data_IF_647684565427
#
_entry.id   IF_647684565427
#
_cell.length_a   1.000
_cell.length_b   1.000
_cell.length_c   1.000
_cell.angle_alpha   90.00
_cell.angle_beta   90.00
_cell.angle_gamma   90.00
#
_symmetry.space_group_name_H-M   'P 1'
#
loop_
_entity.id
_entity.type
_entity.pdbx_description
1 polymer ?
#
# COMPACT_ATOMS: atom_id res chain seq x y z
N UNK A 1 42.67 1.44 12.85
CA UNK A 1 41.91 2.04 12.50
C UNK A 1 41.24 1.88 11.83
N UNK A 2 40.08 1.21 12.59
CA UNK A 2 39.56 1.17 12.02
C UNK A 2 38.18 1.69 11.32
N UNK A 3 38.54 1.03 10.20
CA UNK A 3 37.36 1.67 9.15
C UNK A 3 35.74 1.39 8.59
N UNK A 4 34.91 0.62 9.30
CA UNK A 4 33.58 0.37 9.70
C UNK A 4 32.72 1.22 9.63
N UNK A 5 32.45 2.21 8.14
CA UNK A 5 31.65 3.26 7.88
C UNK A 5 30.31 2.46 8.22
N UNK A 6 29.50 3.11 8.98
CA UNK A 6 28.15 3.10 10.12
C UNK A 6 27.49 3.08 8.52
N UNK A 7 26.76 1.24 8.62
CA UNK A 7 25.63 1.38 7.69
C UNK A 7 24.05 2.06 7.76
N UNK A 8 23.48 2.82 7.49
CA UNK A 8 22.40 3.48 7.60
C UNK A 8 21.21 2.15 7.78
N UNK A 9 20.67 2.33 8.61
CA UNK A 9 19.42 1.43 9.09
C UNK A 9 18.29 2.47 9.35
N UNK A 10 16.98 1.81 8.90
CA UNK A 10 15.83 2.78 8.69
C UNK A 10 14.89 2.02 9.21
N UNK A 11 13.65 2.65 9.98
CA UNK A 11 12.47 2.78 10.31
C UNK A 11 11.77 1.47 9.80
N UNK A 12 11.13 0.15 10.13
CA UNK A 12 10.83 -0.35 9.36
C UNK A 12 9.02 -0.51 8.92
N UNK A 13 8.51 1.01 10.01
CA UNK A 13 6.40 0.85 9.59
C UNK A 13 7.11 2.47 8.97
N UNK A 14 8.00 3.25 8.78
CA UNK A 14 7.87 4.60 8.05
C UNK A 14 9.29 4.75 7.33
N UNK A 15 10.30 4.03 7.43
CA UNK A 15 11.27 4.49 6.47
C UNK A 15 12.17 5.05 6.66
N UNK A 16 11.55 6.03 7.72
CA UNK A 16 12.97 7.23 7.88
C UNK A 16 13.85 6.68 8.38
N UNK A 17 15.08 7.21 7.84
CA UNK A 17 16.82 6.95 8.33
C UNK A 17 17.09 7.09 10.39
N UNK A 18 17.30 5.80 10.90
CA UNK A 18 17.28 6.09 11.91
C UNK A 18 18.20 6.84 12.67
N UNK A 19 19.10 6.87 13.73
CA UNK A 19 19.80 7.80 14.09
C UNK A 19 21.14 6.58 14.57
N UNK A 20 22.35 7.05 14.76
CA UNK A 20 23.46 5.83 15.01
C UNK A 20 23.50 5.90 16.43
N UNK A 21 23.60 4.53 16.88
CA UNK A 21 23.84 3.69 17.86
C UNK A 21 22.37 2.95 18.34
N UNK A 22 21.90 2.11 17.54
CA UNK A 22 20.92 1.35 18.17
C UNK A 22 19.53 2.10 18.87
N UNK A 23 19.34 2.97 18.29
CA UNK A 23 17.97 3.56 18.19
C UNK A 23 16.95 2.50 18.89
N UNK A 24 15.73 3.24 19.90
CA UNK A 24 15.53 2.49 20.65
C UNK A 24 13.65 2.12 19.87
N UNK A 25 13.43 3.28 19.74
CA UNK A 25 12.33 4.31 18.74
C UNK A 25 12.69 4.60 17.51
N UNK A 26 11.70 4.47 16.52
CA UNK A 26 12.11 5.81 15.49
C UNK A 26 11.24 6.99 16.11
N UNK A 27 11.98 8.06 16.00
CA UNK A 27 11.92 9.69 16.32
C UNK A 27 10.59 9.94 15.63
N UNK A 28 10.39 9.34 14.20
CA UNK A 28 9.22 10.49 13.36
C UNK A 28 8.06 9.73 13.40
N UNK A 29 8.20 8.50 14.03
CA UNK A 29 6.61 7.76 13.62
C UNK A 29 6.62 6.42 15.11
N UNK A 30 7.20 7.19 15.95
CA UNK A 30 6.88 6.33 17.50
C UNK A 30 7.01 4.69 17.85
N UNK A 31 7.51 4.04 16.60
CA UNK A 31 7.59 2.53 15.95
C UNK A 31 8.81 2.49 17.04
N UNK A 32 8.55 1.12 18.37
CA UNK A 32 9.82 0.63 18.83
C UNK A 32 10.95 0.09 18.12
N UNK A 33 11.95 -0.30 17.76
CA UNK A 33 12.92 -0.67 16.92
C UNK A 33 13.66 -1.52 17.91
N UNK A 34 13.84 -1.51 19.66
CA UNK A 34 14.83 -2.63 20.00
C UNK A 34 14.00 -4.18 20.76
N UNK A 35 12.67 -4.16 20.64
CA UNK A 35 12.12 -5.15 21.18
C UNK A 35 12.23 -6.59 20.89
N UNK A 36 13.26 -7.03 20.08
CA UNK A 36 13.45 -8.32 19.45
C UNK A 36 14.57 -9.07 19.35
N UNK A 37 15.90 -8.32 20.82
CA UNK A 37 17.29 -9.03 21.47
C UNK A 37 16.91 -9.32 22.83
N UNK A 38 15.90 -9.48 23.52
CA UNK A 38 15.76 -9.67 24.63
C UNK A 38 15.13 -11.07 25.37
N UNK A 39 15.60 -12.65 25.26
CA UNK A 39 15.03 -13.35 25.55
C UNK A 39 15.79 -15.03 25.72
N UNK A 40 17.10 -15.17 26.48
CA UNK A 40 17.24 -16.59 26.39
C UNK A 40 18.83 -16.92 25.75
N UNK A 41 19.72 -18.02 26.86
CA UNK A 41 21.72 -17.55 26.05
C UNK A 41 22.15 -18.07 25.41
N UNK A 42 23.28 -17.85 25.30
CA UNK A 42 23.90 -18.69 24.56
C UNK A 42 24.50 -20.22 23.74
N UNK A 43 24.33 -19.68 22.69
CA UNK A 43 24.87 -21.32 21.68
C UNK A 43 25.75 -19.91 20.82
N UNK A 44 26.67 -20.59 19.96
CA UNK A 44 27.91 -20.29 19.70
C UNK A 44 26.94 -19.44 18.20
N UNK A 45 27.67 -18.25 18.21
CA UNK A 45 26.41 -17.28 17.05
C UNK A 45 26.73 -18.02 15.59
N UNK A 46 25.28 -18.07 15.54
CA UNK A 46 24.88 -17.38 13.75
C UNK A 46 25.07 -15.84 14.03
N UNK A 47 26.11 -15.23 13.44
CA UNK A 47 26.31 -13.89 12.79
C UNK A 47 25.53 -13.63 12.16
N UNK A 48 24.55 -12.25 12.65
CA UNK A 48 23.73 -11.39 11.74
C UNK A 48 22.42 -11.95 11.52
N UNK A 49 21.52 -11.14 12.19
CA UNK A 49 20.10 -10.98 12.11
C UNK A 49 19.64 -10.22 10.54
N UNK A 50 19.05 -11.18 9.60
CA UNK A 50 18.16 -10.94 8.60
C UNK A 50 17.73 -10.13 7.95
N UNK A 51 18.72 -8.81 8.16
CA UNK A 51 19.07 -7.63 6.33
C UNK A 51 19.63 -8.65 5.60
N UNK A 52 19.37 -9.42 4.51
CA UNK A 52 19.93 -9.11 3.27
C UNK A 52 20.34 -8.11 2.93
N UNK A 53 21.23 -7.78 2.43
CA UNK A 53 21.75 -6.51 2.63
C UNK A 53 22.69 -6.60 1.17
N UNK A 54 21.96 -7.25 0.16
CA UNK A 54 22.83 -7.60 -0.99
C UNK A 54 24.09 -5.70 -1.48
N UNK A 55 25.19 -5.99 -1.20
CA UNK A 55 26.11 -4.80 -2.27
C UNK A 55 26.25 -5.27 -3.98
N UNK A 56 25.33 -4.78 -4.67
CA UNK A 56 25.94 -4.84 -5.55
C UNK A 56 27.34 -4.43 -5.91
N UNK A 57 28.36 -4.63 -6.81
CA UNK A 57 29.49 -4.89 -7.33
C UNK A 57 29.51 -3.20 -7.52
N UNK A 58 28.84 -2.79 -8.41
CA UNK A 58 28.67 -1.20 -8.92
C UNK A 58 27.99 -0.60 -7.30
N UNK A 59 27.23 -0.82 -6.83
CA UNK A 59 26.76 -0.05 -5.70
C UNK A 59 27.72 0.47 -4.34
N UNK A 60 28.13 1.71 -4.01
CA UNK A 60 28.89 1.76 -2.77
C UNK A 60 28.00 1.74 -1.36
N UNK A 61 26.92 1.33 -1.57
CA UNK A 61 26.06 1.19 -0.42
C UNK A 61 25.52 0.39 -0.08
N UNK A 62 24.64 0.13 1.34
CA UNK A 62 23.62 -1.16 1.60
C UNK A 62 22.49 -1.00 0.71
N UNK A 63 21.51 -1.90 0.39
CA UNK A 63 20.14 -1.70 -0.08
C UNK A 63 19.30 -2.32 0.82
N UNK A 64 17.98 -1.62 0.88
CA UNK A 64 17.25 -2.38 2.04
C UNK A 64 15.90 -2.12 1.48
N UNK A 65 14.90 -2.79 2.03
CA UNK A 65 13.70 -3.28 1.96
C UNK A 65 12.98 -2.84 3.19
N UNK A 66 11.75 -1.87 2.36
CA UNK A 66 11.10 -1.26 3.99
C UNK A 66 9.66 -1.52 3.49
N UNK A 67 8.73 -1.74 4.60
CA UNK A 67 7.45 -1.78 4.85
C UNK A 67 6.69 -0.21 3.94
N UNK A 68 5.95 -0.31 2.71
CA UNK A 68 5.72 1.25 2.42
C UNK A 68 4.24 1.39 3.94
N UNK A 69 4.47 3.25 3.30
CA UNK A 69 3.48 3.72 3.74
C UNK A 69 2.53 4.37 3.13
N UNK A 70 1.36 4.58 3.23
CA UNK A 70 0.70 5.68 2.04
C UNK A 70 1.23 7.16 1.77
N UNK A 71 1.67 7.50 2.83
CA UNK A 71 2.79 9.19 2.78
C UNK A 71 4.01 8.23 2.06
N UNK A 72 4.69 8.85 0.91
CA UNK A 72 5.90 9.02 0.38
C UNK A 72 6.55 8.23 1.55
N UNK A 73 7.61 7.13 1.38
CA UNK A 73 9.00 7.91 2.59
C UNK A 73 9.22 9.18 3.14
N UNK A 74 9.36 9.94 4.36
CA UNK A 74 10.27 10.61 5.13
C UNK A 74 11.52 9.86 4.67
N UNK A 75 11.98 8.90 4.55
CA UNK A 75 13.25 8.09 4.33
C UNK A 75 14.02 8.61 3.19
N UNK A 76 13.70 9.72 2.59
CA UNK A 76 14.60 10.66 2.03
C UNK A 76 15.06 9.96 0.57
N UNK A 77 14.36 8.93 0.39
CA UNK A 77 14.24 8.52 -0.74
C UNK A 77 13.39 8.76 -1.91
N UNK A 78 14.15 9.02 -3.26
CA UNK A 78 13.51 9.45 -4.23
C UNK A 78 12.62 8.80 -4.51
N UNK A 79 11.58 8.52 -5.34
CA UNK A 79 10.27 8.27 -5.71
C UNK A 79 11.00 7.90 -7.45
N UNK A 80 10.08 7.12 -8.59
CA UNK A 80 10.13 7.50 -10.04
C UNK A 80 9.15 8.72 -10.46
N UNK A 81 9.75 9.09 -11.23
CA UNK A 81 8.88 10.07 -11.61
C UNK A 81 9.23 11.90 -10.93
N UNK A 82 9.70 11.52 -9.72
CA UNK A 82 10.08 12.78 -8.68
C UNK A 82 11.39 13.37 -8.47
N UNK A 83 12.39 12.81 -9.47
CA UNK A 83 14.39 13.79 -9.59
C UNK A 83 13.94 14.80 -11.09
N UNK A 84 14.29 15.54 -9.65
CA UNK A 84 13.90 16.59 -10.90
C UNK A 84 15.18 17.64 -11.21
N UNK A 85 16.35 16.62 -10.46
CA UNK A 85 17.84 17.62 -11.27
C UNK A 85 18.53 16.80 -12.37
N UNK A 86 18.44 17.64 -13.79
CA UNK A 86 19.02 17.38 -14.75
C UNK A 86 20.23 16.00 -14.98
N UNK A 87 21.32 15.70 -13.67
CA UNK A 87 22.30 14.88 -13.36
C UNK A 87 21.32 13.51 -13.29
N UNK A 88 21.86 12.59 -13.51
CA UNK A 88 21.25 11.29 -12.72
C UNK A 88 21.57 11.28 -10.94
N UNK A 89 21.07 10.69 -10.29
CA UNK A 89 21.10 10.14 -9.36
C UNK A 89 22.78 9.48 -8.85
N UNK A 90 23.30 10.29 -7.67
CA UNK A 90 24.60 10.23 -7.67
C UNK A 90 24.59 8.28 -6.40
N UNK A 91 25.34 7.62 -6.32
CA UNK A 91 25.70 7.15 -4.81
C UNK A 91 25.22 6.88 -4.09
N UNK A 92 25.80 8.40 -3.54
CA UNK A 92 25.25 8.66 -1.88
C UNK A 92 23.57 9.02 -2.36
N UNK A 93 22.92 9.42 -3.01
CA UNK A 93 21.69 9.52 -3.10
C UNK A 93 20.63 8.03 -3.00
N UNK A 94 19.66 8.45 -2.41
CA UNK A 94 18.73 7.44 -2.26
C UNK A 94 17.57 7.25 -3.36
N UNK A 95 17.12 6.22 -3.95
CA UNK A 95 15.57 6.37 -5.17
C UNK A 95 15.05 4.93 -4.33
N UNK A 96 13.71 4.85 -4.40
CA UNK A 96 12.54 4.14 -3.98
C UNK A 96 12.45 3.25 -5.72
N UNK A 97 12.30 2.08 -5.59
CA UNK A 97 11.44 1.10 -6.22
C UNK A 97 10.14 0.64 -5.49
N UNK A 98 9.72 0.13 -6.77
CA UNK A 98 8.00 -0.11 -5.78
C UNK A 98 8.03 -1.47 -6.11
N UNK A 99 7.58 -2.46 -5.35
CA UNK A 99 7.62 -3.75 -5.96
C UNK A 99 6.08 -4.66 -6.09
N UNK A 100 6.11 -5.31 -7.52
CA UNK A 100 5.05 -5.97 -7.98
C UNK A 100 3.98 -6.69 -6.57
N UNK A 101 3.56 -5.58 -5.94
CA UNK A 101 2.59 -6.17 -4.61
C UNK A 101 1.56 -5.95 -4.15
N UNK A 102 0.37 -6.98 -3.84
CA UNK A 102 -1.00 -6.83 -3.84
C UNK A 102 -1.04 -6.80 -2.48
N UNK A 103 -1.98 -5.84 -1.93
CA UNK A 103 -2.32 -5.67 -0.49
C UNK A 103 -2.85 -6.84 -0.15
N UNK A 104 -2.91 -7.39 0.77
CA UNK A 104 -3.84 -8.15 1.42
C UNK A 104 -4.45 -8.06 3.27
N UNK A 105 -5.09 -9.16 3.57
CA UNK A 105 -4.90 -8.49 5.32
C UNK A 105 -3.92 -9.36 5.64
N UNK A 106 -3.43 -7.63 6.66
CA UNK A 106 -2.36 -8.07 7.20
C UNK A 106 -0.91 -7.68 6.80
N UNK A 107 -0.64 -7.89 5.73
CA UNK A 107 0.45 -7.36 4.57
C UNK A 107 0.39 -7.58 2.91
N UNK A 108 1.10 -7.64 2.38
CA UNK A 108 1.29 -7.73 0.93
C UNK A 108 1.52 -9.53 0.66
N UNK A 109 0.96 -9.53 -0.66
CA UNK A 109 1.45 -10.64 -1.53
C UNK A 109 2.12 -10.18 -2.96
N UNK A 110 3.00 -11.09 -3.82
CA UNK A 110 3.58 -11.26 -5.14
C UNK A 110 3.12 -12.74 -5.36
N UNK A 111 2.80 -12.63 -6.43
CA UNK A 111 2.30 -13.72 -7.20
C UNK A 111 3.16 -14.16 -8.41
N UNK A 112 3.50 -14.88 -9.10
CA UNK A 112 3.86 -15.03 -10.36
C UNK A 112 2.86 -15.07 -11.21
N UNK A 113 2.91 -14.36 -12.45
CA UNK A 113 2.28 -13.67 -13.53
C UNK A 113 1.17 -12.34 -13.42
N UNK A 114 1.86 -11.68 -11.53
CA UNK A 114 1.33 -10.76 -11.23
C UNK A 114 2.56 -9.93 -10.70
N UNK A 115 3.60 -9.80 -12.28
CA UNK A 115 4.54 -8.84 -11.96
C UNK A 115 5.23 -9.38 -11.77
N UNK A 116 5.58 -10.75 -11.32
CA UNK A 116 6.52 -11.93 -10.58
C UNK A 116 6.61 -13.03 -11.83
N UNK A 117 8.18 -13.90 -11.23
CA UNK A 117 8.17 -14.80 -12.73
C UNK A 117 8.97 -15.47 -11.38
N UNK A 118 8.10 -16.42 -11.78
CA UNK A 118 9.19 -18.13 -10.80
C UNK A 118 10.42 -18.08 -11.45
N UNK A 119 11.68 -18.24 -10.41
CA UNK A 119 13.20 -18.68 -11.27
C UNK A 119 13.73 -19.74 -10.89
N UNK A 120 14.20 -19.94 -9.83
CA UNK A 120 15.20 -21.28 -9.04
C UNK A 120 13.62 -21.60 -7.92
N UNK A 121 14.25 -22.85 -7.96
CA UNK A 121 13.55 -24.37 -7.08
C UNK A 121 14.97 -24.74 -6.35
N UNK A 122 15.37 -24.82 -4.77
CA UNK A 122 15.79 -25.46 -4.55
C UNK A 122 15.38 -26.40 -3.25
N UNK A 123 16.09 -27.52 -3.23
CA UNK A 123 15.74 -28.38 -1.75
C UNK A 123 16.54 -27.89 -0.37
N UNK A 124 16.21 -27.98 0.23
CA UNK A 124 16.52 -27.86 1.97
C UNK A 124 15.99 -28.58 2.67
N UNK A 125 17.02 -28.75 3.87
CA UNK A 125 17.04 -29.37 4.87
C UNK A 125 15.62 -30.09 5.27
N UNK A 126 15.37 -31.43 5.53
CA UNK A 126 13.99 -31.61 6.20
C UNK A 126 12.55 -31.77 5.03
N UNK A 127 12.53 -32.04 4.09
CA UNK A 127 12.10 -31.92 2.53
C UNK A 127 11.31 -30.58 2.46
N UNK A 128 11.90 -29.88 2.86
CA UNK A 128 11.44 -27.89 2.55
C UNK A 128 12.17 -27.84 1.17
N UNK A 129 11.76 -26.86 0.62
CA UNK A 129 11.68 -26.22 -1.13
C UNK A 129 11.93 -24.90 -0.90
N UNK A 130 13.09 -24.47 -1.34
CA UNK A 130 13.11 -23.09 -1.51
C UNK A 130 12.81 -22.27 -2.92
N UNK A 131 11.82 -21.22 -3.06
CA UNK A 131 11.64 -20.94 -4.30
C UNK A 131 11.70 -19.56 -4.62
N UNK A 132 12.21 -19.13 -5.49
CA UNK A 132 12.81 -17.97 -5.77
C UNK A 132 12.25 -16.87 -6.91
N UNK A 133 11.38 -15.88 -6.66
CA UNK A 133 10.47 -14.96 -7.57
C UNK A 133 11.58 -13.87 -8.04
N UNK A 134 11.21 -13.55 -9.41
CA UNK A 134 12.24 -12.20 -9.73
C UNK A 134 11.00 -11.44 -10.44
N UNK A 135 11.39 -10.18 -9.90
CA UNK A 135 10.56 -8.76 -10.69
C UNK A 135 11.57 -7.87 -11.22
N UNK A 136 10.92 -7.42 -12.68
CA UNK A 136 11.82 -6.12 -13.12
C UNK A 136 11.19 -4.97 -13.13
N UNK A 137 11.91 -4.37 -12.29
CA UNK A 137 11.60 -2.68 -12.03
C UNK A 137 12.27 -1.79 -12.93
N UNK A 138 11.20 -0.55 -13.15
CA UNK A 138 12.57 0.61 -13.46
C UNK A 138 12.11 1.77 -12.81
N UNK A 139 13.45 2.09 -12.11
CA UNK A 139 13.32 3.64 -11.60
C UNK A 139 13.48 4.77 -12.60
N UNK A 140 13.10 6.22 -12.71
CA UNK A 140 13.33 7.04 -14.05
C UNK A 140 12.85 8.03 -13.25
N UNK A 141 13.37 9.13 -14.10
CA UNK A 141 13.53 10.93 -13.21
C UNK A 141 12.19 11.61 -13.73
N UNK A 142 11.64 12.74 -13.67
CA UNK A 142 10.88 13.44 -14.43
C UNK A 142 10.83 13.69 -15.16
N UNK A 143 10.00 13.74 -16.26
CA UNK A 143 9.99 14.29 -17.47
C UNK A 143 11.15 15.41 -17.68
N UNK A 144 12.39 15.12 -18.67
CA UNK A 144 13.34 16.39 -19.39
C UNK A 144 14.91 16.00 -18.40
N UNK A 145 14.69 15.26 -17.26
CA UNK A 145 15.64 15.38 -15.90
C UNK A 145 16.47 14.01 -15.79
N UNK A 146 17.63 13.98 -15.15
CA UNK A 146 18.61 13.03 -15.10
C UNK A 146 19.27 12.02 -15.55
N UNK A 147 19.63 13.02 -17.06
CA UNK A 147 19.96 12.67 -18.42
C UNK A 147 19.54 11.81 -18.90
N UNK A 148 18.33 11.82 -18.95
CA UNK A 148 17.35 10.70 -19.98
C UNK A 148 17.52 9.44 -19.45
N UNK A 149 18.63 9.14 -18.49
CA UNK A 149 18.84 7.92 -17.58
C UNK A 149 17.73 7.08 -17.15
N UNK A 150 17.47 5.68 -16.64
CA UNK A 150 16.48 5.21 -16.37
C UNK A 150 17.83 4.18 -15.20
N UNK A 151 17.29 3.83 -14.21
CA UNK A 151 17.75 2.47 -13.89
C UNK A 151 16.98 1.67 -13.86
N UNK A 152 17.57 0.00 -14.22
CA UNK A 152 16.73 -0.86 -14.21
C UNK A 152 17.03 -1.94 -13.57
N UNK A 153 15.98 -2.36 -12.45
CA UNK A 153 16.50 -3.28 -10.85
C UNK A 153 15.45 -4.84 -11.59
N UNK A 154 16.28 -5.37 -10.92
CA UNK A 154 16.61 -6.85 -10.94
C UNK A 154 16.06 -7.04 -9.22
N UNK A 155 14.68 -7.24 -9.06
CA UNK A 155 14.49 -7.57 -7.50
C UNK A 155 13.80 -9.50 -7.36
N UNK A 156 14.35 -9.50 -6.19
CA UNK A 156 14.29 -11.63 -6.15
C UNK A 156 13.68 -11.34 -4.90
N UNK A 157 12.37 -11.88 -4.68
CA UNK A 157 11.82 -12.73 -3.10
C UNK A 157 11.98 -14.23 -3.12
N UNK A 158 12.30 -14.62 -1.73
CA UNK A 158 12.42 -15.60 -1.20
C UNK A 158 11.30 -16.40 -0.48
N UNK A 159 10.74 -17.80 -1.10
CA UNK A 159 9.47 -17.96 -0.32
C UNK A 159 9.81 -19.91 0.06
N UNK A 160 9.44 -20.64 1.38
CA UNK A 160 9.86 -21.74 1.55
C UNK A 160 8.50 -22.52 1.69
N UNK A 161 8.93 -24.07 1.14
CA UNK A 161 7.08 -24.64 1.16
C UNK A 161 7.84 -25.58 1.99
N UNK A 162 6.77 -26.41 2.53
CA UNK A 162 6.84 -28.01 2.96
C UNK A 162 6.74 -29.32 1.75
N UNK A 163 7.25 -30.24 2.50
CA UNK A 163 7.22 -31.30 1.41
C UNK A 163 5.94 -31.42 0.05
N UNK A 164 6.09 -31.22 -1.14
CA UNK A 164 5.34 -32.42 -2.57
C UNK A 164 4.34 -30.50 -2.75
N UNK A 165 4.42 -29.39 -1.89
CA UNK A 165 3.76 -28.22 -2.29
C UNK A 165 4.51 -27.54 -3.11
N UNK A 166 4.22 -26.97 -4.59
CA UNK A 166 4.28 -26.03 -5.45
C UNK A 166 4.17 -24.72 -4.57
N UNK A 167 5.01 -23.34 -4.79
CA UNK A 167 4.64 -22.05 -4.42
C UNK A 167 4.37 -21.32 -5.96
N UNK A 168 3.11 -20.60 -6.05
CA UNK A 168 2.76 -19.91 -7.14
C UNK A 168 3.24 -18.34 -6.15
N UNK A 169 3.87 -18.22 -5.50
CA UNK A 169 4.18 -17.07 -4.69
C UNK A 169 4.17 -16.63 -3.38
N UNK A 170 4.14 -15.59 -2.89
CA UNK A 170 4.87 -15.44 -1.29
C UNK A 170 4.15 -14.33 -0.88
N UNK A 171 3.93 -14.42 0.54
CA UNK A 171 3.48 -12.85 1.13
C UNK A 171 4.67 -12.26 2.02
N UNK A 172 4.35 -11.20 2.42
CA UNK A 172 4.82 -10.84 3.14
C UNK A 172 4.47 -9.94 4.20
N UNK A 173 4.46 -9.84 5.41
CA UNK A 173 3.22 -9.67 6.92
C UNK A 173 4.26 -7.77 7.28
N UNK A 174 3.01 -7.47 7.89
CA UNK A 174 3.48 -5.87 8.25
C UNK A 174 4.42 -6.56 9.70
N UNK A 175 5.48 -5.91 9.61
CA UNK A 175 6.27 -5.95 11.10
C UNK A 175 7.04 -7.15 11.04
N UNK A 176 7.50 -7.74 10.03
CA UNK A 176 7.90 -9.12 9.49
C UNK A 176 9.14 -8.52 8.60
N UNK A 177 10.66 -9.43 8.48
CA UNK A 177 11.59 -8.67 7.16
C UNK A 177 10.80 -9.36 5.82
N UNK A 178 11.26 -8.53 5.40
CA UNK A 178 10.48 -8.61 3.95
C UNK A 178 11.50 -10.16 3.37
N UNK A 179 11.09 -10.66 2.52
CA UNK A 179 11.49 -11.68 1.96
C UNK A 179 12.69 -11.45 0.45
N UNK A 180 12.66 -10.00 0.51
CA UNK A 180 13.25 -9.41 -1.10
C UNK A 180 14.49 -8.72 -0.90
N UNK A 181 15.16 -8.99 -1.96
CA UNK A 181 16.62 -8.54 -2.36
C UNK A 181 16.53 -7.78 -3.88
N UNK A 182 17.74 -6.80 -4.04
CA UNK A 182 17.78 -6.47 -4.97
C UNK A 182 19.02 -7.48 -5.63
N UNK A 183 19.04 -8.04 -6.93
CA UNK A 183 19.61 -9.12 -7.36
C UNK A 183 20.86 -8.61 -8.64
N UNK A 184 19.94 -7.58 -9.11
CA UNK A 184 20.93 -6.93 -9.95
C UNK A 184 20.39 -5.46 -10.59
N UNK A 185 21.19 -4.16 -10.91
CA UNK A 185 20.74 -3.23 -11.74
C UNK A 185 21.74 -2.71 -12.22
N UNK A 186 20.93 -1.68 -13.28
CA UNK A 186 21.99 -1.14 -14.58
C UNK A 186 21.27 0.23 -14.57
N UNK A 187 22.00 1.37 -14.93
CA UNK A 187 22.23 2.05 -16.06
C UNK A 187 21.71 1.99 -17.40
N UNK A 188 20.08 2.26 -17.93
CA UNK A 188 20.25 2.43 -19.32
C UNK A 188 19.54 3.54 -19.64
N UNK A 189 20.01 4.32 -21.49
CA UNK A 189 19.26 5.34 -21.87
C UNK A 189 18.24 5.66 -21.96
N UNK A 190 17.41 6.37 -22.58
CA UNK A 190 15.49 6.22 -22.97
C UNK A 190 15.21 4.64 -23.96
N UNK A 191 16.62 4.81 -24.69
CA UNK A 191 16.75 3.74 -25.90
C UNK A 191 16.85 2.36 -25.52
N UNK A 192 16.97 2.25 -24.54
CA UNK A 192 17.33 1.14 -23.46
C UNK A 192 18.73 0.29 -23.99
N UNK A 193 19.98 1.23 -24.18
CA UNK A 193 21.03 0.88 -24.03
C UNK A 193 22.22 0.72 -22.85
N UNK A 194 22.45 -0.12 -22.29
CA UNK A 194 23.00 -0.21 -20.99
C UNK A 194 24.75 1.15 -21.14
N UNK A 195 24.45 1.59 -19.44
CA UNK A 195 25.47 2.55 -19.76
C UNK A 195 26.01 2.07 -18.49
N UNK A 196 27.25 1.85 -18.55
CA UNK A 196 28.63 0.73 -18.05
C UNK A 196 29.16 1.90 -17.26
N UNK A 197 29.87 1.54 -16.14
CA UNK A 197 30.64 2.47 -14.86
C UNK A 197 29.44 3.68 -14.38
N UNK A 198 28.11 4.10 -14.37
CA UNK A 198 27.53 5.12 -14.03
C UNK A 198 27.30 4.34 -12.93
N UNK A 199 27.63 5.15 -11.39
CA UNK A 199 27.83 4.80 -10.24
C UNK A 199 25.98 4.10 -9.94
N UNK A 200 25.73 3.23 -9.28
CA UNK A 200 24.52 2.79 -8.91
C UNK A 200 23.81 3.47 -7.62
N UNK A 201 22.65 3.92 -7.60
CA UNK A 201 22.71 5.04 -5.85
C UNK A 201 22.23 4.04 -4.77
N UNK A 202 21.91 4.47 -3.24
CA UNK A 202 21.07 3.50 -2.82
C UNK A 202 19.51 2.90 -3.75
N UNK A 203 19.09 1.78 -3.73
CA UNK A 203 17.51 1.63 -3.83
C UNK A 203 17.05 0.83 -2.51
N UNK A 204 15.81 1.68 -1.90
CA UNK A 204 15.15 1.38 -1.53
C UNK A 204 13.91 0.22 -2.07
N UNK A 205 13.88 -1.03 -1.79
CA UNK A 205 12.27 -1.88 -2.60
C UNK A 205 11.59 -1.03 -1.72
N UNK A 206 10.64 -0.84 -1.94
CA UNK A 206 8.98 -0.80 -1.36
C UNK A 206 7.81 -1.24 -1.55
N UNK A 207 6.99 -1.62 -0.53
CA UNK A 207 5.80 -2.10 -0.97
C UNK A 207 4.66 -0.59 -0.79
N UNK A 208 4.23 -1.19 -2.39
CA UNK A 208 3.30 0.13 -3.07
C UNK A 208 2.33 0.30 -1.54
N UNK A 209 1.49 1.49 -2.00
CA UNK A 209 0.67 1.94 -0.77
C UNK A 209 -0.35 1.19 -0.21
N UNK A 210 -0.91 0.63 0.71
CA UNK A 210 -2.01 0.18 1.25
C UNK A 210 -3.31 0.88 1.94
N UNK A 211 -3.93 1.27 1.24
CA UNK A 211 -5.37 1.75 2.10
C UNK A 211 -6.09 0.85 2.96
N UNK A 212 -6.11 1.61 4.27
CA UNK A 212 -6.46 0.79 5.11
C UNK A 212 -8.11 0.20 5.41
N UNK A 213 -8.25 -0.75 5.11
CA UNK A 213 -9.77 -2.01 4.59
C UNK A 213 -9.89 -1.61 5.94
N UNK A 214 -11.67 -1.64 5.49
CA UNK A 214 -12.38 -1.83 6.69
C UNK A 214 -12.51 -3.27 7.72
N UNK A 215 -11.93 -4.22 7.34
CA UNK A 215 -11.62 -5.63 7.61
C UNK A 215 -9.94 -5.44 8.83
N UNK A 216 -9.01 -3.84 8.37
CA UNK A 216 -8.23 -4.23 8.96
C UNK A 216 -8.31 -2.73 10.28
N UNK A 217 -9.04 -2.80 10.34
CA UNK A 217 -9.48 -1.95 11.67
C UNK A 217 -10.47 -2.57 12.57
N UNK A 218 -10.46 -2.08 13.65
CA UNK A 218 -11.00 -3.05 15.14
C UNK A 218 -12.32 -1.95 15.26
N UNK A 219 -12.93 -1.89 14.24
CA UNK A 219 -14.39 -1.00 13.97
C UNK A 219 -15.80 -1.85 14.21
N UNK A 220 -16.37 -1.28 14.81
CA UNK A 220 -18.00 -1.62 14.80
C UNK A 220 -18.59 0.08 14.48
N UNK A 221 -19.78 -0.72 13.71
CA UNK A 221 -21.19 0.69 13.72
C UNK A 221 -21.80 0.85 14.65
N UNK A 222 -21.50 1.88 15.60
CA UNK A 222 -22.50 2.23 16.87
C UNK A 222 -23.77 2.39 16.60
N UNK A 223 -24.63 1.94 17.45
CA UNK A 223 -26.31 2.22 17.51
C UNK A 223 -26.11 3.78 18.18
N UNK A 224 -27.13 4.34 17.78
CA UNK A 224 -27.51 5.57 18.40
C UNK A 224 -28.67 6.18 18.46
N UNK A 225 -29.29 7.48 18.98
CA UNK A 225 -30.66 7.71 18.82
C UNK A 225 -30.16 8.32 17.55
N UNK A 226 -31.28 9.22 17.19
CA UNK A 226 -31.51 9.92 15.68
C UNK A 226 -30.85 11.46 16.12
N UNK A 227 -30.95 12.03 17.55
CA UNK A 227 -30.56 12.97 17.53
C UNK A 227 -29.41 13.27 18.11
N UNK A 228 -28.61 11.85 18.56
CA UNK A 228 -27.23 11.97 18.51
C UNK A 228 -26.47 11.54 17.51
N UNK A 229 -26.99 10.70 16.37
CA UNK A 229 -26.93 10.80 15.11
C UNK A 229 -26.72 11.77 14.80
N UNK A 230 -27.72 12.71 14.58
CA UNK A 230 -27.96 14.23 13.83
C UNK A 230 -27.38 15.02 13.91
N UNK A 231 -26.48 15.14 15.63
CA UNK A 231 -25.59 15.81 16.49
C UNK A 231 -24.24 15.87 15.68
N UNK A 232 -23.78 14.37 15.67
CA UNK A 232 -22.79 14.38 14.93
C UNK A 232 -22.20 14.07 13.39
N UNK A 233 -23.43 14.68 12.57
CA UNK A 233 -23.27 15.22 11.27
C UNK A 233 -22.91 16.42 11.42
N UNK A 234 -22.57 17.52 12.09
CA UNK A 234 -22.23 18.45 11.60
C UNK A 234 -21.00 18.62 11.38
N UNK A 235 -20.81 19.27 10.40
CA UNK A 235 -19.98 19.19 9.56
C UNK A 235 -19.43 18.11 8.11
N UNK A 236 -20.84 17.18 8.08
CA UNK A 236 -20.60 16.33 7.10
C UNK A 236 -21.59 17.02 5.91
N UNK A 237 -20.78 16.56 4.57
CA UNK A 237 -21.25 16.92 3.29
C UNK A 237 -22.87 15.45 3.40
N UNK A 238 -22.68 14.88 3.94
CA UNK A 238 -23.97 14.19 3.79
C UNK A 238 -24.67 14.38 4.56
N UNK A 239 -26.06 14.24 4.95
CA UNK A 239 -27.00 14.57 5.71
C UNK A 239 -28.65 13.39 5.88
N UNK A 240 -28.46 12.94 4.81
CA UNK A 240 -29.54 12.01 4.37
C UNK A 240 -29.76 10.64 5.38
N UNK A 241 -30.80 9.88 5.44
CA UNK A 241 -30.59 8.33 5.64
C UNK A 241 -30.12 7.12 4.92
N UNK A 242 -29.40 6.85 4.93
CA UNK A 242 -28.84 5.74 3.82
C UNK A 242 -29.44 4.23 4.45
N UNK A 243 -29.24 3.31 3.84
CA UNK A 243 -29.25 1.96 3.79
C UNK A 243 -27.98 0.86 3.29
N UNK A 244 -27.37 0.32 3.82
CA UNK A 244 -26.27 -0.11 3.58
C UNK A 244 -26.44 -1.42 2.25
N UNK A 245 -26.16 -1.42 0.66
CA UNK A 245 -26.60 -2.17 -0.25
C UNK A 245 -25.50 -3.13 0.14
N UNK A 246 -25.60 -4.67 0.82
CA UNK A 246 -25.25 -5.74 0.23
C UNK A 246 -24.44 -5.94 2.17
N UNK A 247 -25.17 -5.27 3.12
CA UNK A 247 -24.72 -5.63 4.40
C UNK A 247 -23.49 -4.48 4.93
N UNK A 248 -23.10 -5.09 6.29
CA UNK A 248 -22.14 -4.54 6.80
C UNK A 248 -20.70 -5.44 6.23
N UNK A 249 -20.72 -5.47 5.26
CA UNK A 249 -19.30 -6.12 4.22
C UNK A 249 -18.96 -5.24 3.40
N UNK A 250 -17.23 -5.00 3.30
CA UNK A 250 -17.14 -4.23 2.09
C UNK A 250 -16.77 -5.00 1.11
N UNK A 251 -17.28 -3.98 0.31
CA UNK A 251 -17.83 -4.27 -1.28
C UNK A 251 -16.65 -3.91 -2.20
N UNK A 252 -16.88 -4.96 -3.64
CA UNK A 252 -15.71 -3.90 -4.54
C UNK A 252 -16.58 -2.99 -4.92
N UNK A 253 -15.78 -1.55 -5.31
CA UNK A 253 -16.82 -0.14 -5.99
C UNK A 253 -15.94 0.12 -6.99
N UNK A 254 -16.90 0.86 -7.95
CA UNK A 254 -15.86 2.02 -9.14
C UNK A 254 -15.11 2.90 -8.13
N UNK A 255 -14.89 3.13 -6.91
CA UNK A 255 -13.91 3.86 -6.33
C UNK A 255 -13.06 2.93 -5.49
N UNK A 256 -13.02 1.31 -5.74
CA UNK A 256 -12.19 0.53 -4.90
C UNK A 256 -12.76 -0.40 -4.05
N UNK A 257 -12.25 -0.67 -2.90
CA UNK A 257 -13.09 -1.39 -1.50
C UNK A 257 -13.88 -0.23 -0.75
N UNK A 258 -15.12 -0.68 -0.50
CA UNK A 258 -15.61 0.37 0.47
C UNK A 258 -17.02 -0.13 0.78
N UNK A 259 -17.90 0.52 1.91
CA UNK A 259 -19.33 0.21 2.28
C UNK A 259 -20.17 1.09 1.14
N UNK A 260 -21.01 -0.11 0.53
CA UNK A 260 -22.25 1.39 -0.21
C UNK A 260 -23.40 1.61 0.24
N UNK A 261 -23.55 2.75 0.14
CA UNK A 261 -24.88 3.10 0.81
C UNK A 261 -25.91 4.12 -0.29
N UNK A 262 -26.81 3.42 0.14
CA UNK A 262 -27.94 4.37 -0.95
C UNK A 262 -29.19 5.66 0.25
N UNK A 263 -29.19 6.53 -0.79
CA UNK A 263 -30.11 7.22 0.27
C UNK A 263 -31.52 6.50 0.44
N UNK A 264 -32.52 7.09 1.60
CA UNK A 264 -33.64 6.17 1.74
C UNK A 264 -34.88 7.29 1.92
N UNK A 265 -35.96 7.30 1.37
CA UNK A 265 -36.82 8.61 2.05
C UNK A 265 -37.99 8.14 3.83
N UNK A 266 -37.49 9.55 4.52
CA UNK A 266 -37.79 8.65 5.20
C UNK A 266 -39.13 8.80 5.61
N UNK A 267 -40.03 7.20 5.72
CA UNK A 267 -41.03 6.95 5.57
C UNK A 267 -42.00 7.75 7.20
N UNK A 268 -42.39 8.57 6.81
CA UNK A 268 -43.43 8.95 8.22
C UNK A 268 -44.11 8.11 8.52
N UNK A 269 -44.09 7.58 9.92
CA UNK A 269 -45.30 7.07 10.74
C UNK A 269 -46.17 5.33 9.99
N UNK A 270 -45.20 4.43 9.85
CA UNK A 270 -45.46 3.38 9.48
C UNK A 270 -46.58 3.16 11.39
N UNK A 271 -47.41 2.55 10.45
CA UNK A 271 -48.39 2.13 11.51
C UNK A 271 -48.19 0.78 12.57
N UNK A 272 -48.07 1.04 13.68
CA UNK A 272 -47.43 0.12 14.61
C UNK A 272 -47.96 -1.76 14.26
N UNK A 273 -48.86 -2.06 13.42
CA UNK A 273 -48.88 -2.91 13.51
C UNK A 273 -47.73 -3.81 12.08
N UNK A 274 -47.66 -2.77 11.58
CA UNK A 274 -46.71 -2.79 10.08
C UNK A 274 -44.79 -2.97 11.31
N UNK A 275 -44.96 -2.50 12.23
CA UNK A 275 -43.74 -3.04 12.96
C UNK A 275 -43.54 -4.38 13.28
N UNK A 276 -44.20 -5.16 13.80
CA UNK A 276 -44.29 -6.36 13.89
C UNK A 276 -43.94 -7.40 13.38
N UNK A 277 -44.11 -7.20 11.85
CA UNK A 277 -43.63 -8.63 10.81
C UNK A 277 -42.78 -7.94 10.20
N UNK A 278 -42.45 -7.07 9.82
CA UNK A 278 -41.22 -6.81 8.62
C UNK A 278 -39.93 -6.23 9.03
N UNK A 279 -39.07 -7.48 8.71
CA UNK A 279 -37.67 -7.14 9.53
C UNK A 279 -37.03 -5.51 8.22
N UNK A 280 -37.32 -4.43 9.16
CA UNK A 280 -37.04 -3.18 8.70
C UNK A 280 -35.52 -2.89 8.43
N UNK A 281 -35.34 -2.84 6.87
CA UNK A 281 -33.64 -2.72 6.89
C UNK A 281 -32.66 -1.79 7.42
N UNK A 282 -31.99 -1.59 8.49
CA UNK A 282 -31.52 -1.15 9.27
C UNK A 282 -30.86 0.26 8.73
N UNK A 283 -31.44 1.72 9.28
CA UNK A 283 -30.67 2.74 8.67
C UNK A 283 -29.59 3.49 9.08
N UNK A 284 -28.99 4.43 8.57
CA UNK A 284 -27.54 4.44 8.81
C UNK A 284 -27.64 5.95 8.27
N UNK A 285 -27.20 6.87 9.55
CA UNK A 285 -26.13 8.24 9.48
C UNK A 285 -24.77 7.99 8.95
N UNK A 286 -24.43 8.80 7.93
CA UNK A 286 -22.88 8.77 7.60
C UNK A 286 -22.18 10.38 7.11
N UNK A 287 -21.44 9.93 8.44
CA UNK A 287 -20.36 11.15 8.11
C UNK A 287 -19.54 11.10 7.15
N UNK A 288 -19.45 11.76 6.25
CA UNK A 288 -18.36 12.33 5.07
C UNK A 288 -18.21 13.68 5.29
N UNK A 289 -16.78 14.59 5.08
CA UNK A 289 -16.31 15.71 5.37
C UNK A 289 -15.80 16.08 3.95
N UNK A 290 -15.12 15.19 3.47
CA UNK A 290 -14.27 15.58 2.29
C UNK A 290 -14.78 14.59 1.09
N UNK A 291 -15.85 14.59 0.66
CA UNK A 291 -15.99 13.47 -0.38
C UNK A 291 -15.25 14.36 -1.62
N UNK A 292 -15.29 12.96 -2.25
CA UNK A 292 -15.03 13.36 -3.85
C UNK A 292 -16.68 13.10 -4.77
N UNK A 293 -16.86 14.16 -4.83
CA UNK A 293 -18.36 13.88 -5.95
C UNK A 293 -17.75 14.08 -7.42
N UNK A 294 -18.60 12.72 -7.96
CA UNK A 294 -18.83 12.94 -9.00
C UNK A 294 -19.31 11.85 -9.99
N UNK A 295 -19.77 12.18 -11.17
CA UNK A 295 -20.92 11.83 -11.82
C UNK A 295 -19.95 10.03 -12.64
N UNK A 296 -21.33 9.38 -12.39
CA UNK A 296 -20.41 7.86 -12.54
C UNK A 296 -20.12 7.29 -13.77
N UNK A 297 -20.82 8.19 -14.80
CA UNK A 297 -20.06 7.95 -16.29
C UNK A 297 -19.07 8.95 -16.56
N UNK A 298 -18.72 9.92 -15.98
CA UNK A 298 -17.46 10.87 -16.17
C UNK A 298 -16.36 10.35 -15.38
N UNK A 299 -17.08 9.07 -14.34
CA UNK A 299 -15.93 8.56 -13.60
C UNK A 299 -14.74 7.73 -14.20
N UNK A 300 -15.19 6.97 -15.52
CA UNK A 300 -14.40 6.02 -15.94
C UNK A 300 -13.35 6.45 -16.85
N UNK A 301 -13.35 8.00 -17.64
CA UNK A 301 -12.43 9.34 -18.10
C UNK A 301 -11.26 9.23 -16.78
N UNK A 302 -12.10 9.80 -15.23
CA UNK A 302 -11.24 10.32 -14.14
C UNK A 302 -9.99 8.67 -14.07
N UNK A 303 -10.70 7.03 -14.07
CA UNK A 303 -9.57 6.07 -14.01
C UNK A 303 -8.80 6.16 -14.88
N UNK A 304 -8.57 6.29 -15.74
CA UNK A 304 -7.98 6.07 -16.77
C UNK A 304 -6.56 7.14 -16.67
N UNK A 305 -6.77 8.77 -15.96
CA UNK A 305 -5.77 9.34 -15.82
C UNK A 305 -5.65 8.89 -14.06
N UNK A 306 -6.08 8.39 -13.34
CA UNK A 306 -5.46 8.08 -12.12
C UNK A 306 -4.42 6.82 -12.40
N UNK A 307 -4.69 5.95 -13.31
CA UNK A 307 -3.52 5.02 -13.73
C UNK A 307 -2.51 5.53 -14.17
N UNK A 308 -2.82 6.92 -15.46
CA UNK A 308 -1.15 7.32 -15.94
C UNK A 308 -0.68 7.91 -14.39
N UNK A 309 -1.07 8.62 -13.33
CA UNK A 309 -0.32 9.29 -12.57
C UNK A 309 0.40 8.72 -11.43
N UNK A 310 -0.57 6.95 -11.42
CA UNK A 310 0.18 5.94 -10.96
C UNK A 310 1.58 4.90 -11.45
N UNK A 311 1.34 5.45 -13.09
CA UNK A 311 2.77 4.40 -13.70
C UNK A 311 3.46 5.88 -13.72
N UNK A 312 2.92 7.32 -14.25
CA UNK A 312 3.93 8.09 -13.49
C UNK A 312 5.11 8.20 -12.20
N UNK A 313 4.42 7.34 -11.31
CA UNK A 313 5.52 7.11 -9.89
C UNK A 313 6.12 6.07 -9.93
N UNK A 314 6.06 5.12 -11.13
CA UNK A 314 6.63 3.62 -10.97
C UNK A 314 5.12 2.83 -10.28
N UNK A 315 3.92 3.29 -9.89
CA UNK A 315 3.09 2.02 -9.31
C UNK A 315 2.66 1.64 -10.50
N UNK A 316 3.22 0.12 -10.61
CA UNK A 316 2.28 -0.72 -11.27
C UNK A 316 1.53 -2.14 -10.57
N UNK A 317 0.20 -1.42 -9.76
CA UNK A 317 -0.74 -1.99 -9.06
C UNK A 317 -1.70 -1.99 -10.01
N UNK A 318 -2.79 -2.73 -9.78
CA UNK A 318 -4.34 -3.31 -9.84
C UNK A 318 -5.12 -1.84 -9.86
N UNK A 319 -6.18 -1.65 -11.03
CA UNK A 319 -6.72 -0.61 -10.75
C UNK A 319 -7.57 -0.23 -9.78
N UNK A 320 -8.01 -0.78 -9.53
CA UNK A 320 -8.40 -0.92 -8.01
C UNK A 320 -7.29 -0.15 -6.63
N UNK A 321 -6.53 -0.84 -6.87
CA UNK A 321 -5.69 -0.11 -5.48
C UNK A 321 -5.24 1.32 -5.80
N UNK A 322 -4.76 1.71 -7.44
CA UNK A 322 -4.35 2.67 -7.76
C UNK A 322 -5.70 3.75 -7.52
N UNK A 323 -6.95 3.48 -7.78
CA UNK A 323 -7.91 4.53 -7.85
C UNK A 323 -7.73 4.52 -5.96
N UNK A 324 -7.67 3.69 -5.05
CA UNK A 324 -8.12 3.62 -3.60
C UNK A 324 -6.39 4.68 -3.08
N UNK A 325 -5.77 4.51 -3.72
CA UNK A 325 -3.62 5.38 -3.50
C UNK A 325 -4.27 6.74 -4.14
N UNK A 326 -4.72 7.24 -4.87
CA UNK A 326 -5.41 8.21 -5.29
C UNK A 326 -6.86 8.80 -4.73
N UNK A 327 -7.44 8.39 -4.31
CA UNK A 327 -8.76 8.96 -2.80
C UNK A 327 -7.54 9.34 -1.81
N UNK A 328 -6.97 8.48 -1.16
CA UNK A 328 -6.27 8.74 0.09
C UNK A 328 -5.02 10.31 -0.51
N UNK A 329 -4.11 10.05 -1.63
CA UNK A 329 -3.58 11.25 -1.80
C UNK A 329 -4.14 12.40 -1.46
N UNK A 330 -5.29 12.45 -2.36
CA UNK A 330 -5.86 13.94 -2.60
C UNK A 330 -7.05 13.90 -1.16
N UNK A 331 -7.14 13.30 0.17
CA UNK A 331 -7.26 13.29 1.23
C UNK A 331 -9.00 13.38 1.26
N UNK A 332 -9.40 12.40 0.13
CA UNK A 332 -11.06 12.42 0.72
C UNK A 332 -11.30 11.06 1.33
N UNK A 333 -12.28 11.68 2.08
CA UNK A 333 -12.81 10.36 3.06
C UNK A 333 -14.16 9.82 2.83
N UNK A 334 -14.52 10.01 1.71
CA UNK A 334 -15.48 8.96 0.96
C UNK A 334 -15.79 9.53 -0.63
N UNK A 335 -17.16 8.76 -1.68
CA UNK A 335 -16.76 9.18 -2.49
C UNK A 335 -18.50 8.97 -3.02
N UNK A 336 -18.86 9.99 -3.42
CA UNK A 336 -20.45 10.78 -3.66
C UNK A 336 -20.49 10.12 -5.22
N UNK A 337 -21.02 9.00 -6.29
CA UNK A 337 -21.42 8.78 -7.12
C UNK A 337 -22.62 9.66 -7.50
N UNK A 338 -22.71 10.43 -8.51
CA UNK A 338 -24.11 11.13 -8.99
C UNK A 338 -24.52 10.43 -10.64
N UNK A 339 -25.43 10.55 -10.93
CA UNK A 339 -26.22 9.52 -12.16
C UNK A 339 -26.09 7.78 -12.04
N UNK A 340 -26.14 7.65 -10.23
CA UNK A 340 -25.71 6.53 -10.78
C UNK A 340 -27.07 5.28 -10.88
N UNK A 341 -28.14 5.93 -11.50
CA UNK A 341 -29.50 5.06 -11.54
C UNK A 341 -29.29 3.47 -12.86
N UNK A 342 -28.53 3.90 -13.60
CA UNK A 342 -27.73 2.90 -14.59
C UNK A 342 -27.82 1.33 -13.63
N UNK A 343 -26.70 1.64 -12.99
CA UNK A 343 -26.09 0.33 -11.76
C UNK A 343 -26.76 0.19 -10.65
N UNK A 344 -27.29 1.26 -9.74
CA UNK A 344 -27.97 0.60 -8.56
C UNK A 344 -28.93 1.67 -8.91
N UNK A 345 -29.58 1.65 -9.72
CA UNK A 345 -31.39 2.00 -9.57
C UNK A 345 -31.30 3.25 -8.84
N UNK A 346 -30.66 4.17 -8.13
CA UNK A 346 -30.67 5.38 -7.89
C UNK A 346 -29.86 6.07 -7.84
N UNK A 347 -30.43 7.43 -8.18
CA UNK A 347 -29.96 9.08 -8.93
C UNK A 347 -28.21 8.89 -7.93
N UNK A 348 -28.09 8.36 -6.85
CA UNK A 348 -26.98 8.54 -5.79
C UNK A 348 -26.52 7.66 -5.13
N UNK A 349 -25.25 7.03 -4.69
CA UNK A 349 -24.53 6.19 -4.42
C UNK A 349 -23.46 6.79 -3.82
N UNK A 350 -23.34 6.32 -1.91
CA UNK A 350 -21.97 6.80 -1.08
C UNK A 350 -21.64 5.86 -0.85
N UNK A 351 -20.03 5.79 -1.21
CA UNK A 351 -18.87 4.77 -1.07
C UNK A 351 -18.31 5.33 0.48
N UNK A 352 -18.52 4.63 1.66
CA UNK A 352 -17.70 5.12 2.76
C UNK A 352 -16.35 4.29 3.06
N UNK A 353 -15.53 4.06 3.19
CA UNK A 353 -13.73 3.23 3.92
C UNK A 353 -13.76 3.06 4.76
N UNK A 354 -14.83 3.62 5.91
CA UNK A 354 -14.48 3.11 6.93
C UNK A 354 -16.06 2.62 8.08
N UNK A 355 -15.94 1.87 9.25
CA UNK A 355 -17.17 1.36 9.41
C UNK A 355 -17.45 2.79 10.63
N UNK A 356 -16.40 3.45 10.93
CA UNK A 356 -16.37 4.57 12.31
C UNK A 356 -17.04 6.14 11.45
N UNK A 357 -17.25 5.85 9.94
CA UNK A 357 -18.33 7.02 9.59
C UNK A 357 -19.69 6.46 9.51
N UNK A 358 -20.16 5.49 10.09
CA UNK A 358 -21.83 5.11 10.07
C UNK A 358 -21.71 5.10 11.60
N UNK A 359 -23.14 5.46 11.51
CA UNK A 359 -24.08 5.31 13.00
C UNK A 359 -25.20 4.86 12.45
N UNK A 360 -25.60 3.63 13.62
CA UNK A 360 -26.76 2.88 12.94
C UNK A 360 -27.76 3.64 13.63
N UNK A 361 -29.16 3.94 13.49
CA UNK A 361 -30.38 5.11 13.98
C UNK A 361 -31.57 3.57 14.32
#
# INVERSE_FOLDING_TARGET
>A
MDNSRPTIAFCPRCGVPLPPGNPRFCIECGYPVAAQHEGTPTAPLPSSVGQMTVRLPNARVVQSVIGGTVKLPSSGAVPPGMWVLDEPPSAQTVVAIYAPLRAIVGGWSGLSGQGWRRDERQALAGSRMQFTFLAERVWFPAPGCGGGLQLHVTIAAIAESEEGRERIGFRYRIGDDPPMEVRYAEWRTSDGHPVPNQPIPAIQIMAPPRIPRVSDLNETIRRMSRSEADRRLVGSVTQGVYQLLGGDIQQRTPAGRGLLLVEVVEEEQRNWLQRLFVVTPARYRVRIERPLTVDLTAWNRQVKQIRQEAAALGLDVETDAAIEWWIDRYGYDGVIFTGADQRYRCNQVIVAFRRGQLVRV
#
